data_IF_337931843935
#
_entry.id   IF_337931843935
#
_cell.length_a   1.000
_cell.length_b   1.000
_cell.length_c   1.000
_cell.angle_alpha   90.00
_cell.angle_beta   90.00
_cell.angle_gamma   90.00
#
_symmetry.space_group_name_H-M   'P 1'
#
loop_
_entity.id
_entity.type
_entity.pdbx_description
1 polymer ?
#
# COMPACT_ATOMS: atom_id res chain seq x y z
N UNK A 1 14.95 15.23 -18.54
CA UNK A 1 15.32 14.82 -17.50
C UNK A 1 16.69 13.89 -17.16
N UNK A 2 17.77 14.09 -17.53
CA UNK A 2 18.78 14.46 -17.42
C UNK A 2 19.53 14.02 -16.37
N UNK A 3 21.32 12.85 -16.71
CA UNK A 3 21.57 12.10 -16.54
C UNK A 3 23.17 12.42 -15.98
N UNK A 4 23.02 13.40 -15.20
CA UNK A 4 23.84 14.15 -14.50
C UNK A 4 24.29 13.73 -12.68
N UNK A 5 23.08 12.32 -12.71
CA UNK A 5 22.93 12.25 -11.46
C UNK A 5 23.79 10.99 -10.84
N UNK A 6 24.62 10.40 -11.62
CA UNK A 6 25.02 8.82 -11.68
C UNK A 6 26.44 8.75 -11.17
N UNK A 7 27.04 10.18 -11.66
CA UNK A 7 28.47 10.64 -10.69
C UNK A 7 29.17 10.99 -9.60
N UNK A 8 28.10 9.84 -8.27
CA UNK A 8 28.01 10.36 -7.31
C UNK A 8 28.00 8.95 -6.64
N UNK A 9 28.44 7.76 -6.87
CA UNK A 9 28.41 6.21 -6.03
C UNK A 9 29.27 6.62 -4.55
N UNK A 10 28.46 7.79 -4.29
CA UNK A 10 28.71 7.38 -2.46
C UNK A 10 28.28 6.36 -1.98
N UNK A 11 28.79 5.86 -1.39
CA UNK A 11 28.18 4.20 -0.97
C UNK A 11 26.64 3.88 -0.41
N UNK A 12 26.28 3.60 -0.87
CA UNK A 12 25.15 3.31 -0.55
C UNK A 12 24.75 2.45 0.89
N UNK A 13 25.11 3.43 2.17
CA UNK A 13 25.25 2.72 3.76
C UNK A 13 23.87 2.59 3.55
N UNK A 14 23.89 1.16 4.68
CA UNK A 14 22.32 0.90 4.98
C UNK A 14 21.49 1.69 5.80
N UNK A 15 22.53 2.98 6.24
CA UNK A 15 21.84 4.18 7.54
C UNK A 15 21.17 5.08 6.18
N UNK A 16 21.73 5.12 5.06
CA UNK A 16 21.28 6.61 4.28
C UNK A 16 20.02 5.93 3.67
N UNK A 17 19.86 4.67 3.46
CA UNK A 17 18.79 4.59 2.91
C UNK A 17 17.50 3.71 3.83
N UNK A 18 17.80 3.24 5.11
CA UNK A 18 16.91 3.09 6.28
C UNK A 18 16.03 4.66 6.93
N UNK A 19 16.87 5.89 7.08
CA UNK A 19 16.01 6.76 7.13
C UNK A 19 14.98 7.28 6.38
N UNK A 20 15.20 7.15 4.83
CA UNK A 20 14.80 7.46 3.76
C UNK A 20 13.07 6.88 3.59
N UNK A 21 13.52 5.11 3.81
CA UNK A 21 12.13 4.09 4.31
C UNK A 21 11.44 4.41 5.67
N UNK A 22 12.13 5.00 6.47
CA UNK A 22 11.65 5.56 7.87
C UNK A 22 10.77 7.05 7.86
N UNK A 23 11.29 7.96 6.53
CA UNK A 23 10.54 8.65 6.99
C UNK A 23 9.55 8.74 5.98
N UNK A 24 9.33 7.96 4.93
CA UNK A 24 7.99 7.70 4.25
C UNK A 24 7.68 6.31 4.69
N UNK A 25 7.81 5.47 5.22
CA UNK A 25 6.99 5.17 6.65
C UNK A 25 6.13 5.82 7.71
N UNK A 26 6.77 6.96 8.18
CA UNK A 26 5.90 8.03 8.91
C UNK A 26 5.10 8.70 8.11
N UNK A 27 5.78 9.16 7.12
CA UNK A 27 4.41 9.72 6.34
C UNK A 27 3.05 9.12 5.90
N UNK A 28 3.42 7.70 5.56
CA UNK A 28 2.13 6.67 5.11
C UNK A 28 1.30 6.75 6.30
N UNK A 29 2.09 6.29 7.56
CA UNK A 29 1.20 6.41 8.88
C UNK A 29 0.59 7.79 9.11
N UNK A 30 1.14 9.05 9.54
CA UNK A 30 0.31 10.50 9.07
C UNK A 30 -0.85 9.87 8.33
N UNK A 31 -0.55 9.92 7.16
CA UNK A 31 -1.75 10.09 6.20
C UNK A 31 -2.13 8.45 5.47
N UNK A 32 -2.40 7.82 6.64
CA UNK A 32 -2.69 6.32 6.43
C UNK A 32 -4.46 6.71 5.55
N UNK A 33 -4.92 5.64 4.67
CA UNK A 33 -6.01 6.13 4.23
C UNK A 33 -6.24 4.37 3.93
N UNK A 34 -8.27 4.34 3.96
CA UNK A 34 -8.86 3.23 4.20
C UNK A 34 -9.82 3.29 2.78
N UNK A 35 -9.73 4.27 2.26
CA UNK A 35 -10.80 4.63 1.42
C UNK A 35 -10.48 3.76 0.29
N UNK A 36 -11.75 2.94 -0.37
CA UNK A 36 -11.55 1.67 -1.23
C UNK A 36 -12.09 2.13 -2.43
N UNK A 37 -10.58 2.05 -3.28
CA UNK A 37 -10.57 2.33 -4.85
C UNK A 37 -11.50 1.59 -5.67
N UNK A 38 -12.59 1.70 -5.83
CA UNK A 38 -13.63 1.38 -6.54
C UNK A 38 -13.02 1.22 -8.53
N UNK A 39 -14.22 0.59 -8.92
CA UNK A 39 -14.24 1.36 -10.05
C UNK A 39 -15.74 1.67 -11.41
N UNK A 40 -15.59 2.18 -12.05
CA UNK A 40 -16.89 3.03 -13.09
C UNK A 40 -16.86 2.95 -14.09
N UNK A 41 -17.47 2.65 -14.51
CA UNK A 41 -18.07 3.02 -16.08
C UNK A 41 -17.76 4.27 -17.03
N UNK A 42 -17.16 4.39 -17.76
CA UNK A 42 -16.68 6.09 -18.56
C UNK A 42 -16.85 5.61 -19.92
N UNK A 43 -18.12 6.51 -20.09
CA UNK A 43 -18.92 6.50 -21.65
C UNK A 43 -18.88 5.18 -22.47
N UNK A 44 -18.59 5.27 -23.31
CA UNK A 44 -18.71 3.16 -24.45
C UNK A 44 -17.06 2.54 -24.09
N UNK A 45 -16.74 2.76 -22.63
CA UNK A 45 -15.83 2.09 -22.59
C UNK A 45 -15.94 0.63 -21.84
N UNK A 46 -15.21 -0.66 -22.86
CA UNK A 46 -15.61 -1.73 -22.63
C UNK A 46 -14.89 -2.08 -21.23
N UNK A 47 -14.11 -0.85 -20.73
CA UNK A 47 -14.19 -2.13 -19.49
C UNK A 47 -13.88 -0.97 -18.23
N UNK A 48 -13.58 -0.77 -16.86
CA UNK A 48 -14.38 -0.32 -15.97
C UNK A 48 -13.02 0.47 -15.60
N UNK A 49 -13.13 1.36 -15.20
CA UNK A 49 -12.17 2.43 -15.13
C UNK A 49 -11.75 2.68 -13.37
N UNK A 50 -10.33 2.94 -13.32
CA UNK A 50 -10.36 3.33 -11.79
C UNK A 50 -11.13 4.70 -11.04
N UNK A 51 -11.83 4.79 -9.85
CA UNK A 51 -12.50 5.63 -9.51
C UNK A 51 -11.60 6.11 -8.27
N UNK A 52 -10.56 7.15 -8.60
CA UNK A 52 -10.00 8.44 -7.68
C UNK A 52 -10.63 8.96 -6.95
N UNK A 53 -11.88 8.93 -7.06
CA UNK A 53 -12.94 10.11 -6.39
C UNK A 53 -13.41 9.58 -4.85
N UNK A 54 -12.65 8.55 -4.40
CA UNK A 54 -12.61 8.48 -3.20
C UNK A 54 -12.52 9.59 -2.12
N UNK A 55 -13.94 8.89 -1.09
CA UNK A 55 -13.55 10.51 0.41
C UNK A 55 -12.62 9.77 1.19
N UNK A 56 -11.42 10.40 1.44
CA UNK A 56 -10.57 10.16 2.17
C UNK A 56 -10.37 11.11 3.25
N UNK A 57 -10.52 10.67 4.70
CA UNK A 57 -10.34 11.55 5.70
C UNK A 57 -9.67 10.82 6.29
N UNK A 58 -9.01 11.91 7.86
CA UNK A 58 -7.84 11.20 8.78
C UNK A 58 -8.39 9.95 9.49
N UNK A 59 -7.63 9.25 10.21
CA UNK A 59 -7.79 7.99 10.70
C UNK A 59 -6.97 8.10 11.90
N UNK A 60 -7.42 6.81 12.51
CA UNK A 60 -6.53 6.55 13.69
C UNK A 60 -5.90 5.30 13.67
N UNK A 61 -4.62 5.69 13.51
CA UNK A 61 -3.41 4.47 13.30
C UNK A 61 -3.39 3.53 14.31
N UNK A 62 -3.66 3.71 15.35
CA UNK A 62 -3.73 2.30 16.59
C UNK A 62 -4.93 1.97 16.23
N UNK A 63 -6.12 2.46 15.94
CA UNK A 63 -7.21 1.40 15.54
C UNK A 63 -7.12 0.96 14.43
N UNK A 64 -6.60 1.21 13.03
CA UNK A 64 -6.25 0.37 11.78
C UNK A 64 -5.41 -0.66 12.56
N UNK A 65 -4.23 -0.58 12.82
CA UNK A 65 -3.22 -1.96 13.57
C UNK A 65 -4.39 -2.61 14.60
N UNK A 66 -5.02 -2.48 15.30
CA UNK A 66 -5.13 -3.38 16.13
C UNK A 66 -6.82 -4.34 15.11
N UNK A 67 -7.11 -3.42 14.47
CA UNK A 67 -8.00 -4.09 13.48
C UNK A 67 -7.56 -5.28 12.40
N UNK A 68 -6.24 -4.45 11.96
CA UNK A 68 -5.79 -5.39 11.27
C UNK A 68 -5.03 -6.75 12.04
N UNK A 69 -4.13 -6.48 12.93
CA UNK A 69 -3.78 -7.44 13.99
C UNK A 69 -4.67 -8.58 14.28
N UNK A 70 -6.19 -8.16 14.66
CA UNK A 70 -7.26 -8.90 14.94
C UNK A 70 -7.53 -9.81 13.79
N UNK A 71 -7.29 -9.78 12.57
CA UNK A 71 -8.01 -10.17 11.74
C UNK A 71 -6.70 -10.88 10.53
N UNK A 72 -5.68 -11.05 11.03
CA UNK A 72 -4.15 -11.88 10.93
C UNK A 72 -4.31 -12.54 10.59
N UNK A 73 -3.94 -13.37 9.61
CA UNK A 73 -3.67 -15.14 9.43
C UNK A 73 -2.86 -15.26 8.57
N UNK A 74 -2.09 -16.98 9.19
CA UNK A 74 -0.73 -17.45 8.34
C UNK A 74 -0.96 -17.80 6.89
N UNK A 75 -0.55 -17.25 5.77
CA UNK A 75 -0.60 -17.26 4.22
C UNK A 75 -0.44 -18.43 4.09
N UNK A 76 0.75 -19.17 4.49
CA UNK A 76 1.31 -20.65 4.74
C UNK A 76 0.34 -21.69 5.46
N UNK A 77 -0.46 -21.23 6.33
CA UNK A 77 -1.59 -22.35 6.55
C UNK A 77 -2.38 -22.88 5.31
N UNK A 78 -2.31 -23.84 4.64
CA UNK A 78 -3.08 -24.57 3.68
C UNK A 78 -4.47 -25.08 4.37
N UNK A 79 -5.10 -24.31 5.83
CA UNK A 79 -6.70 -24.44 6.31
C UNK A 79 -7.03 -23.50 5.46
N UNK A 80 -6.24 -22.24 5.53
CA UNK A 80 -6.86 -20.78 5.44
C UNK A 80 -7.21 -20.06 4.18
N UNK A 81 -6.19 -20.38 3.32
CA UNK A 81 -6.11 -20.56 2.10
C UNK A 81 -6.38 -21.34 0.78
N UNK A 82 -7.66 -22.31 0.55
CA UNK A 82 -7.97 -23.60 -0.05
C UNK A 82 -8.69 -22.51 -0.81
N UNK A 83 -8.28 -23.10 -2.46
CA UNK A 83 -8.63 -23.20 -3.25
C UNK A 83 -10.55 -23.97 -3.51
N UNK A 84 -11.52 -22.92 -3.50
CA UNK A 84 -12.90 -23.49 -3.53
C UNK A 84 -13.03 -24.73 -4.28
N UNK A 85 -12.44 -25.11 -5.36
CA UNK A 85 -12.63 -26.78 -5.68
C UNK A 85 -11.26 -28.01 -5.65
N UNK A 86 -10.79 -27.73 -4.21
CA UNK A 86 -9.86 -28.30 -3.25
C UNK A 86 -10.99 -29.07 -2.38
N UNK A 87 -11.97 -29.22 -2.34
CA UNK A 87 -13.17 -29.30 -1.54
C UNK A 87 -12.92 -31.24 -2.16
#
# INVERSE_FOLDING_TARGET
MYKDIYDDVQSWTPTHVDHCIDSIRQNLMCNADTAMMGFRWVNDSLEPKPNFRGQHECVNWERIEEWASERSFNPDDQANLRHPSAA
#
